data_IF_608025472110
#
_entry.id   IF_608025472110
#
_cell.length_a   1.000
_cell.length_b   1.000
_cell.length_c   1.000
_cell.angle_alpha   90.00
_cell.angle_beta   90.00
_cell.angle_gamma   90.00
#
_symmetry.space_group_name_H-M   'P 1'
#
loop_
_entity.id
_entity.type
_entity.pdbx_description
1 polymer ?
#
# COMPACT_ATOMS: atom_id res chain seq x y z
N UNK A 1 11.14 -10.35 -13.15
CA UNK A 1 10.98 -10.29 -11.66
C UNK A 1 10.26 -8.57 -11.89
N UNK A 2 8.84 -9.36 -11.01
CA UNK A 2 7.85 -8.28 -10.49
C UNK A 2 8.35 -7.34 -10.38
N UNK A 3 8.02 -5.80 -11.01
CA UNK A 3 8.55 -4.01 -10.04
C UNK A 3 7.66 -3.44 -9.65
N UNK A 4 7.51 -3.33 -8.33
CA UNK A 4 6.25 -2.49 -7.34
C UNK A 4 6.30 -1.06 -8.03
N UNK A 5 5.35 -0.70 -8.18
CA UNK A 5 5.41 0.99 -8.90
C UNK A 5 4.71 2.04 -7.75
N UNK A 6 5.13 3.14 -7.56
CA UNK A 6 4.86 4.21 -5.90
C UNK A 6 3.08 4.28 -7.18
N UNK A 7 2.52 5.07 -5.62
CA UNK A 7 1.13 5.06 -6.00
C UNK A 7 0.87 6.78 -5.63
N UNK A 8 0.91 7.35 -7.09
CA UNK A 8 0.94 8.70 -6.84
C UNK A 8 -0.24 9.27 -7.47
N UNK A 9 -1.02 9.90 -6.85
CA UNK A 9 -2.56 10.88 -7.48
C UNK A 9 -3.41 9.87 -8.23
N UNK A 10 -3.61 8.73 -7.71
CA UNK A 10 -4.80 7.74 -8.20
C UNK A 10 -3.78 6.50 -9.27
N UNK A 11 -2.62 6.79 -8.98
CA UNK A 11 -2.32 5.74 -10.61
C UNK A 11 -1.08 5.10 -10.18
N UNK A 12 -0.22 4.23 -10.41
CA UNK A 12 0.70 3.52 -10.44
C UNK A 12 1.32 4.01 -11.53
N UNK A 13 2.70 4.30 -10.57
CA UNK A 13 3.95 5.22 -11.61
C UNK A 13 5.24 4.72 -11.01
N UNK A 14 6.27 4.64 -12.08
CA UNK A 14 7.57 4.00 -11.79
C UNK A 14 8.40 5.33 -11.38
N UNK A 15 9.56 4.86 -10.36
CA UNK A 15 10.45 5.87 -9.72
C UNK A 15 11.22 6.53 -10.93
N UNK A 16 10.74 8.18 -10.92
CA UNK A 16 11.49 8.78 -11.86
C UNK A 16 13.48 8.35 -12.15
N UNK A 17 13.91 7.61 -11.25
CA UNK A 17 15.55 7.16 -11.06
C UNK A 17 15.46 6.48 -12.18
N UNK A 18 14.15 5.34 -12.15
CA UNK A 18 14.78 3.91 -12.88
C UNK A 18 15.05 3.00 -11.94
N UNK A 19 15.14 3.69 -10.63
CA UNK A 19 16.20 2.94 -9.33
C UNK A 19 15.44 2.33 -9.07
N UNK A 20 15.99 0.51 -8.76
CA UNK A 20 14.83 -0.03 -7.68
C UNK A 20 15.90 -0.90 -6.81
N UNK A 21 15.33 -1.41 -5.64
CA UNK A 21 16.28 -2.49 -4.42
C UNK A 21 15.07 -3.79 -4.45
N UNK A 22 16.34 -4.43 -4.26
CA UNK A 22 15.94 -5.94 -3.94
C UNK A 22 14.76 -5.85 -3.00
N UNK A 23 13.58 -7.12 -3.12
CA UNK A 23 12.95 -7.29 -1.83
C UNK A 23 13.04 -8.55 -1.53
N UNK A 24 13.27 -8.65 -0.40
CA UNK A 24 13.38 -10.25 -0.43
C UNK A 24 12.22 -10.97 0.51
N UNK A 25 11.92 -12.30 -0.07
CA UNK A 25 11.17 -13.45 0.64
C UNK A 25 12.34 -13.95 2.34
N UNK A 26 12.27 -13.49 3.47
CA UNK A 26 13.21 -13.50 4.43
C UNK A 26 12.96 -15.33 4.84
N UNK A 27 12.05 -16.09 4.25
CA UNK A 27 11.99 -17.33 4.68
C UNK A 27 12.71 -18.36 3.03
N UNK A 28 13.27 -17.63 2.16
CA UNK A 28 13.95 -17.98 1.34
C UNK A 28 15.50 -17.43 1.04
N UNK A 29 15.68 -15.95 1.38
CA UNK A 29 16.44 -15.11 1.18
C UNK A 29 16.87 -15.06 -0.44
N UNK A 30 15.59 -15.49 -0.78
CA UNK A 30 15.49 -14.93 -2.46
C UNK A 30 14.69 -13.83 -2.76
N UNK A 31 15.18 -12.89 -4.03
CA UNK A 31 14.85 -11.93 -4.19
C UNK A 31 13.38 -12.11 -5.13
N UNK A 32 12.25 -11.92 -4.40
CA UNK A 32 10.79 -12.35 -5.00
C UNK A 32 10.08 -10.91 -6.47
N UNK A 33 10.80 -9.65 -5.85
CA UNK A 33 9.61 -8.37 -6.38
C UNK A 33 11.31 -7.38 -5.97
N UNK A 34 11.06 -6.58 -6.80
CA UNK A 34 11.66 -5.22 -7.29
C UNK A 34 10.77 -4.28 -6.40
N UNK A 35 11.23 -2.73 -5.39
CA UNK A 35 10.61 -2.19 -4.62
C UNK A 35 11.07 -0.91 -5.30
N UNK A 36 10.82 0.69 -5.38
CA UNK A 36 10.94 1.37 -5.94
C UNK A 36 11.94 2.25 -5.28
N UNK A 37 13.44 2.69 -5.60
CA UNK A 37 14.13 3.58 -5.07
C UNK A 37 13.90 5.03 -5.40
N UNK A 38 12.41 5.45 -4.90
CA UNK A 38 11.73 6.76 -4.96
C UNK A 38 13.00 8.15 -4.47
N UNK A 39 12.87 8.90 -4.82
CA UNK A 39 13.79 9.94 -4.79
C UNK A 39 13.33 11.12 -4.60
N UNK A 40 13.77 12.38 -4.19
CA UNK A 40 13.03 13.81 -4.25
C UNK A 40 12.06 14.05 -4.66
N UNK A 41 12.36 13.38 -6.40
CA UNK A 41 11.39 13.93 -7.34
C UNK A 41 10.26 13.16 -7.18
N UNK A 42 10.23 11.76 -7.00
CA UNK A 42 9.17 10.94 -6.65
C UNK A 42 8.35 11.91 -5.34
N UNK A 43 8.63 12.09 -4.55
CA UNK A 43 8.67 13.04 -3.13
C UNK A 43 7.64 14.31 -3.83
N UNK A 44 8.29 14.73 -4.63
CA UNK A 44 7.75 16.31 -4.79
C UNK A 44 6.50 15.57 -5.42
N UNK A 45 6.46 15.10 -6.77
CA UNK A 45 4.81 14.35 -7.00
C UNK A 45 3.90 13.82 -6.14
N UNK A 46 4.47 13.07 -5.57
CA UNK A 46 3.46 12.79 -4.28
C UNK A 46 3.13 13.99 -3.42
N UNK A 47 4.00 14.88 -3.23
CA UNK A 47 3.73 16.43 -2.33
C UNK A 47 2.16 17.17 -2.96
N UNK A 48 2.77 17.09 -4.22
CA UNK A 48 2.27 18.02 -5.16
C UNK A 48 0.64 17.22 -5.61
N UNK A 49 0.42 15.85 -6.03
CA UNK A 49 -0.67 15.18 -5.66
C UNK A 49 -1.65 15.12 -4.83
N UNK A 50 -0.87 15.49 -3.61
CA UNK A 50 -1.45 15.69 -2.28
C UNK A 50 -2.22 16.58 -1.76
N UNK A 51 -1.53 17.60 -2.44
CA UNK A 51 -2.07 19.27 -2.41
C UNK A 51 -3.00 19.68 -3.24
N UNK A 52 -2.92 19.17 -4.46
CA UNK A 52 -4.43 19.19 -5.57
C UNK A 52 -5.46 18.58 -4.69
N UNK A 53 -5.29 17.28 -4.25
CA UNK A 53 -6.34 16.50 -3.87
C UNK A 53 -7.16 17.05 -2.68
N UNK A 54 -6.36 17.75 -1.64
CA UNK A 54 -7.06 18.11 -0.43
C UNK A 54 -8.15 19.12 -0.11
N UNK A 55 -7.89 20.26 -1.08
CA UNK A 55 -9.23 21.25 -1.42
C UNK A 55 -10.67 20.43 -1.31
N UNK A 56 -10.68 19.75 -1.89
CA UNK A 56 -11.66 18.46 -2.36
C UNK A 56 -12.02 17.56 -0.84
N UNK A 57 -11.06 16.70 -0.38
CA UNK A 57 -11.14 16.12 1.06
C UNK A 57 -11.30 17.01 2.33
N UNK A 58 -10.57 17.62 2.41
CA UNK A 58 -11.04 19.01 3.68
C UNK A 58 -12.01 19.54 3.46
N UNK A 59 -12.85 19.60 2.71
CA UNK A 59 -14.15 20.02 2.38
C UNK A 59 -15.24 18.65 2.42
N UNK A 60 -15.20 17.55 2.33
CA UNK A 60 -15.94 16.35 2.42
C UNK A 60 -16.49 16.48 3.81
N UNK A 61 -17.95 16.43 3.77
CA UNK A 61 -18.92 16.38 5.06
C UNK A 61 -17.84 14.61 5.82
N UNK A 62 -17.74 14.44 7.26
CA UNK A 62 -17.87 13.45 8.30
C UNK A 62 -18.57 11.81 7.45
N UNK A 63 -19.52 12.33 7.31
CA UNK A 63 -20.45 11.33 6.70
C UNK A 63 -19.80 10.96 5.01
N UNK A 64 -19.30 11.68 4.35
CA UNK A 64 -18.83 11.54 3.22
C UNK A 64 -17.48 10.99 3.30
N UNK A 65 -16.61 11.50 4.29
CA UNK A 65 -15.26 10.72 4.58
C UNK A 65 -15.79 8.93 5.07
N UNK A 66 -16.36 8.74 5.79
CA UNK A 66 -17.06 7.81 6.78
C UNK A 66 -17.29 6.53 5.73
N UNK A 67 -18.34 7.26 4.90
CA UNK A 67 -18.68 5.96 3.59
C UNK A 67 -17.13 5.74 2.53
N UNK A 68 -16.10 6.21 2.73
CA UNK A 68 -15.08 6.21 2.05
C UNK A 68 -14.13 5.09 2.67
N UNK A 69 -14.02 5.17 3.97
CA UNK A 69 -13.75 4.73 4.80
C UNK A 69 -14.04 3.48 5.07
N UNK A 70 -15.36 3.18 4.99
CA UNK A 70 -15.58 1.73 5.35
C UNK A 70 -16.04 1.08 3.57
N UNK A 71 -15.65 1.65 2.77
CA UNK A 71 -15.57 0.86 1.50
C UNK A 71 -14.46 0.44 1.58
N UNK A 72 -12.95 0.93 2.14
CA UNK A 72 -12.25 0.52 2.30
C UNK A 72 -11.88 -0.59 3.41
N UNK A 73 -12.94 -0.87 4.10
CA UNK A 73 -12.84 -1.78 4.70
C UNK A 73 -13.21 -2.79 4.59
N UNK A 74 -14.43 -2.78 3.51
CA UNK A 74 -15.18 -4.03 2.84
C UNK A 74 -14.09 -4.45 2.01
N UNK A 75 -13.17 -3.74 1.54
CA UNK A 75 -12.33 -4.17 0.51
C UNK A 75 -11.55 -5.37 0.90
N UNK A 76 -10.88 -4.15 1.67
CA UNK A 76 -9.76 -5.23 3.20
C UNK A 76 -10.40 -6.58 3.41
N UNK A 77 -11.81 -6.66 3.99
CA UNK A 77 -12.03 -7.85 4.17
C UNK A 77 -12.48 -8.42 2.84
N UNK A 78 -12.62 -8.28 2.14
CA UNK A 78 -12.79 -8.87 1.35
C UNK A 78 -11.92 -9.62 0.48
N UNK A 79 -10.56 -8.67 0.61
CA UNK A 79 -9.38 -9.00 0.06
C UNK A 79 -8.48 -10.21 0.78
N UNK A 80 -8.93 -10.02 2.32
CA UNK A 80 -7.84 -10.49 3.29
C UNK A 80 -7.40 -11.45 3.12
N UNK A 81 -7.44 -12.88 2.23
CA UNK A 81 -6.62 -13.77 2.33
C UNK A 81 -5.18 -13.39 1.23
N UNK A 82 -5.78 -12.65 0.06
CA UNK A 82 -4.43 -12.07 -0.88
C UNK A 82 -3.63 -11.20 0.28
N UNK A 83 -4.08 -10.14 1.09
CA UNK A 83 -3.22 -9.35 1.82
C UNK A 83 -2.50 -9.67 2.54
N UNK A 84 -3.02 -11.07 3.24
CA UNK A 84 -2.64 -11.97 4.59
C UNK A 84 -1.39 -12.51 3.67
N UNK A 85 -1.24 -13.04 2.66
CA UNK A 85 -0.10 -13.91 1.56
C UNK A 85 0.74 -12.65 1.55
N UNK A 86 0.54 -11.88 1.21
CA UNK A 86 1.50 -10.83 1.01
C UNK A 86 2.31 -9.96 1.70
N UNK A 87 1.91 -9.88 3.28
CA UNK A 87 2.13 -9.82 4.07
C UNK A 87 2.95 -10.65 4.74
N UNK A 88 2.34 -11.94 4.59
CA UNK A 88 3.25 -13.12 5.13
C UNK A 88 4.49 -13.30 4.17
N UNK A 89 4.34 -12.73 3.19
CA UNK A 89 5.57 -13.32 2.07
C UNK A 89 6.56 -12.07 2.63
N UNK A 90 6.39 -10.87 3.02
CA UNK A 90 7.11 -9.72 2.25
C UNK A 90 8.03 -10.01 4.32
N UNK A 91 7.20 -10.37 5.24
CA UNK A 91 7.23 -10.07 6.28
C UNK A 91 8.30 -11.47 7.18
N UNK A 92 7.59 -12.23 6.41
CA UNK A 92 8.19 -13.72 6.40
C UNK A 92 7.32 -14.05 7.92
N UNK A 93 6.28 -13.74 8.50
CA UNK A 93 5.46 -14.33 9.63
C UNK A 93 4.52 -15.32 8.87
N UNK A 94 3.85 -16.76 9.53
CA UNK A 94 2.88 -17.90 8.98
C UNK A 94 2.04 -16.48 8.28
N UNK A 95 1.86 -17.09 7.24
CA UNK A 95 -0.26 -16.62 7.17
C UNK A 95 -1.21 -16.61 7.83
N UNK A 96 -1.78 -17.38 8.66
CA UNK A 96 -2.10 -18.04 10.19
C UNK A 96 -2.38 -16.81 11.06
N UNK A 97 -0.93 -16.41 11.39
CA UNK A 97 -1.06 -15.21 12.11
C UNK A 97 -1.41 -13.70 11.33
N UNK A 98 -0.97 -13.52 10.25
CA UNK A 98 -0.96 -12.55 9.27
C UNK A 98 -2.67 -12.35 8.94
N UNK A 99 -3.62 -13.01 8.76
CA UNK A 99 -4.63 -13.57 8.71
C UNK A 99 -5.40 -13.21 9.95
N UNK A 100 -4.93 -13.49 11.25
CA UNK A 100 -5.88 -13.56 12.69
C UNK A 100 -5.29 -12.18 13.32
N UNK A 101 -4.38 -11.56 12.67
CA UNK A 101 -4.07 -10.39 13.90
C UNK A 101 -3.75 -9.05 12.83
N UNK A 102 -2.88 -9.30 11.62
CA UNK A 102 -2.67 -7.89 10.99
C UNK A 102 -3.78 -7.42 10.42
N UNK A 103 -4.77 -8.51 9.37
CA UNK A 103 -5.73 -8.28 8.58
C UNK A 103 -6.90 -7.36 9.36
N UNK A 104 -7.21 -7.88 10.54
CA UNK A 104 -8.30 -7.94 11.37
C UNK A 104 -8.13 -6.37 11.56
N UNK A 105 -6.85 -6.38 12.11
CA UNK A 105 -6.56 -5.10 12.93
C UNK A 105 -6.38 -3.66 12.22
N UNK A 106 -5.66 -4.02 10.09
CA UNK A 106 -6.01 -3.30 9.41
C UNK A 106 -7.47 -2.74 9.70
N UNK A 107 -8.82 -4.07 9.56
CA UNK A 107 -9.79 -3.65 9.22
C UNK A 107 -10.75 -2.42 10.60
N UNK A 108 -10.35 -2.82 11.79
CA UNK A 108 -10.17 -2.07 12.77
C UNK A 108 -9.78 -0.99 12.70
N UNK A 109 -8.67 -0.24 12.17
CA UNK A 109 -8.32 1.21 12.19
C UNK A 109 -8.66 2.49 11.26
N UNK A 110 -9.96 1.86 10.34
CA UNK A 110 -10.66 2.59 9.52
C UNK A 110 -11.90 2.81 10.01
#
# INVERSE_FOLDING_TARGET
MRAIENYIGGELIKPVSDKYLDNFNPATGEVYSLIPDSDERDVEKAVEAAKNAFPVWSKMSAEQRHDILMKIVALIERDLDALATAESVDNGKPKTLAKQVDIPRAVSNF
#
